data_IF_342970062170
#
_entry.id   IF_342970062170
#
_cell.length_a   1.000
_cell.length_b   1.000
_cell.length_c   1.000
_cell.angle_alpha   90.00
_cell.angle_beta   90.00
_cell.angle_gamma   90.00
#
_symmetry.space_group_name_H-M   'P 1'
#
loop_
_entity.id
_entity.type
_entity.pdbx_description
1 polymer ?
#
# COMPACT_ATOMS: atom_id res chain seq x y z
N UNK A 1 49.01 -21.87 65.33
CA UNK A 1 48.26 -20.39 64.48
C UNK A 1 46.51 -21.21 64.47
N UNK A 2 45.93 -21.30 65.37
CA UNK A 2 44.96 -21.65 65.69
C UNK A 2 43.38 -21.01 65.40
N UNK A 3 42.72 -20.61 64.54
CA UNK A 3 41.40 -19.86 64.53
C UNK A 3 40.72 -20.33 63.22
N UNK A 4 39.42 -20.90 64.04
CA UNK A 4 37.98 -20.85 63.76
C UNK A 4 37.61 -22.07 62.84
N UNK A 5 37.35 -22.95 63.93
CA UNK A 5 36.64 -24.51 63.47
C UNK A 5 35.30 -24.26 64.10
N UNK A 6 34.51 -23.21 64.82
CA UNK A 6 33.66 -22.67 65.19
C UNK A 6 32.06 -22.89 64.63
N UNK A 7 31.00 -24.20 64.67
CA UNK A 7 30.19 -24.15 64.31
C UNK A 7 29.30 -23.76 63.37
N UNK A 8 29.03 -22.04 64.81
CA UNK A 8 28.84 -21.15 64.45
C UNK A 8 28.96 -20.39 63.41
N UNK A 9 30.50 -20.13 62.90
CA UNK A 9 30.98 -19.34 61.84
C UNK A 9 30.75 -20.22 60.43
N UNK A 10 30.52 -21.52 60.44
CA UNK A 10 30.24 -22.44 59.14
C UNK A 10 28.97 -22.51 59.09
N UNK A 11 27.77 -22.19 59.87
CA UNK A 11 26.43 -22.04 59.95
C UNK A 11 26.69 -20.54 59.50
N UNK A 12 26.87 -19.53 59.95
CA UNK A 12 26.70 -18.61 59.51
C UNK A 12 27.49 -18.07 57.60
N UNK A 13 28.37 -18.79 57.26
CA UNK A 13 29.05 -18.43 56.06
C UNK A 13 28.09 -19.43 54.89
N UNK A 14 27.62 -20.85 55.55
CA UNK A 14 26.43 -21.18 54.91
C UNK A 14 25.23 -20.57 54.60
N UNK A 15 24.59 -19.98 55.75
CA UNK A 15 23.52 -18.67 55.39
C UNK A 15 23.96 -17.72 54.89
N UNK A 16 24.72 -17.44 54.27
CA UNK A 16 25.73 -16.06 53.76
C UNK A 16 25.52 -17.06 51.95
N UNK A 17 26.08 -18.11 52.10
CA UNK A 17 25.79 -18.69 50.52
C UNK A 17 24.85 -19.20 50.09
N UNK A 18 23.85 -18.97 51.15
CA UNK A 18 22.67 -19.41 50.29
C UNK A 18 21.25 -18.24 50.19
N UNK A 19 21.71 -17.02 50.91
CA UNK A 19 21.11 -15.39 50.46
C UNK A 19 22.25 -15.45 49.46
N UNK A 20 22.82 -15.51 49.22
CA UNK A 20 24.11 -15.05 47.50
C UNK A 20 22.87 -15.87 46.32
N UNK A 21 23.15 -17.10 46.94
CA UNK A 21 22.30 -17.73 45.89
C UNK A 21 21.11 -17.32 45.36
N UNK A 22 20.56 -16.84 46.35
CA UNK A 22 18.59 -16.87 46.16
C UNK A 22 19.24 -15.22 45.78
N UNK A 23 19.91 -14.24 45.99
CA UNK A 23 19.75 -13.13 45.09
C UNK A 23 20.01 -13.11 44.31
N UNK A 24 20.99 -13.98 43.68
CA UNK A 24 21.74 -14.15 42.02
C UNK A 24 20.56 -14.61 41.13
N UNK A 25 19.77 -15.78 42.26
CA UNK A 25 18.79 -16.45 41.04
C UNK A 25 17.61 -15.16 41.50
N UNK A 26 17.29 -14.37 42.10
CA UNK A 26 16.33 -13.63 42.10
C UNK A 26 16.00 -12.77 41.08
N UNK A 27 17.40 -11.86 41.12
CA UNK A 27 18.31 -11.09 39.80
C UNK A 27 17.86 -11.48 38.58
N UNK A 28 18.36 -12.68 38.34
CA UNK A 28 18.18 -13.64 37.02
C UNK A 28 16.60 -13.69 36.77
N UNK A 29 16.39 -14.07 37.52
CA UNK A 29 14.86 -14.30 37.40
C UNK A 29 14.37 -12.76 37.02
N UNK A 30 14.27 -11.32 37.32
CA UNK A 30 14.07 -10.12 37.22
C UNK A 30 14.53 -9.72 36.07
N UNK A 31 15.70 -10.08 35.47
CA UNK A 31 16.45 -9.58 34.69
C UNK A 31 15.48 -10.32 33.02
N UNK A 32 15.59 -11.67 33.26
CA UNK A 32 14.61 -12.95 32.37
C UNK A 32 13.10 -12.01 32.50
N UNK A 33 12.60 -11.61 33.20
CA UNK A 33 11.22 -11.17 33.30
C UNK A 33 11.10 -9.86 32.63
N UNK A 34 12.35 -8.73 32.60
CA UNK A 34 12.75 -7.85 32.20
C UNK A 34 12.95 -8.35 30.72
N UNK A 35 13.46 -8.75 29.84
CA UNK A 35 13.62 -9.17 28.67
C UNK A 35 12.82 -10.00 27.92
N UNK A 36 11.78 -10.98 28.76
CA UNK A 36 10.32 -11.18 28.16
C UNK A 36 9.30 -10.27 28.67
N UNK A 37 9.37 -9.29 29.25
CA UNK A 37 8.51 -8.22 28.62
C UNK A 37 9.10 -7.01 27.78
N UNK A 38 9.72 -7.30 27.19
CA UNK A 38 10.32 -6.25 26.57
C UNK A 38 9.38 -6.87 24.81
N UNK A 39 7.71 -6.44 24.85
CA UNK A 39 7.31 -6.87 23.42
C UNK A 39 8.17 -7.05 22.38
N UNK A 40 9.00 -8.01 21.92
CA UNK A 40 9.38 -7.92 20.47
C UNK A 40 8.62 -7.43 19.97
N UNK A 41 8.59 -5.80 19.40
CA UNK A 41 7.43 -5.31 18.18
C UNK A 41 7.71 -6.02 16.53
N UNK A 42 7.25 -7.17 16.69
CA UNK A 42 7.20 -7.63 15.04
C UNK A 42 6.54 -6.84 14.87
N UNK A 43 6.86 -5.78 14.02
CA UNK A 43 6.85 -5.29 13.02
C UNK A 43 5.87 -6.48 11.81
N UNK A 44 5.06 -6.65 11.96
CA UNK A 44 4.88 -7.46 10.77
C UNK A 44 4.48 -6.68 9.82
N UNK A 45 5.02 -6.18 9.18
CA UNK A 45 5.24 -5.62 7.86
C UNK A 45 4.26 -6.67 6.97
N UNK A 46 3.34 -5.73 6.80
CA UNK A 46 1.65 -5.83 6.43
C UNK A 46 2.06 -6.12 4.80
N UNK A 47 2.43 -7.63 4.09
CA UNK A 47 2.09 -7.40 2.86
C UNK A 47 0.92 -7.64 2.08
N UNK A 48 0.56 -7.38 0.93
CA UNK A 48 -0.20 -6.78 -0.10
C UNK A 48 -1.48 -8.08 0.30
N UNK A 49 -2.47 -8.21 0.61
CA UNK A 49 -2.84 -9.73 1.00
C UNK A 49 -4.54 -9.43 -0.55
N UNK A 50 -4.37 -8.94 -1.64
CA UNK A 50 -5.47 -8.55 -2.52
C UNK A 50 -5.57 -10.41 -3.48
N UNK A 51 -4.27 -10.57 -3.59
CA UNK A 51 -4.60 -11.76 -4.29
C UNK A 51 -4.93 -12.98 -3.43
N UNK A 52 -4.93 -13.08 -2.13
CA UNK A 52 -4.89 -13.79 -1.36
C UNK A 52 -6.50 -13.71 -1.05
N UNK A 53 -6.68 -12.50 -0.98
CA UNK A 53 -8.88 -12.35 -1.16
C UNK A 53 -9.49 -13.04 -1.91
N UNK A 54 -8.47 -12.92 -3.16
CA UNK A 54 -9.59 -13.68 -4.17
C UNK A 54 -9.44 -14.81 -4.55
N UNK A 55 -8.29 -15.30 -4.34
CA UNK A 55 -8.20 -16.68 -4.38
C UNK A 55 -8.76 -17.60 -2.88
N UNK A 56 -8.74 -16.88 -1.69
CA UNK A 56 -9.98 -17.46 -0.79
C UNK A 56 -11.29 -17.60 -1.02
N UNK A 57 -11.83 -16.19 -1.84
CA UNK A 57 -13.25 -16.23 -2.42
C UNK A 57 -13.20 -16.95 -3.74
N UNK A 58 -12.03 -17.93 -4.20
CA UNK A 58 -12.21 -19.00 -5.45
C UNK A 58 -12.59 -17.95 -6.68
N UNK A 59 -12.25 -16.72 -6.63
CA UNK A 59 -12.49 -15.82 -7.70
C UNK A 59 -10.98 -15.89 -8.95
N UNK A 60 -9.87 -16.09 -8.30
CA UNK A 60 -8.71 -17.02 -9.19
C UNK A 60 -8.51 -17.93 -8.99
N UNK A 61 -7.75 -19.03 -9.96
CA UNK A 61 -7.25 -20.28 -9.33
C UNK A 61 -5.79 -20.75 -8.80
N UNK A 62 -5.05 -19.49 -9.36
CA UNK A 62 -3.94 -19.28 -8.89
C UNK A 62 -3.34 -18.06 -8.10
N UNK A 63 -1.96 -17.87 -7.88
CA UNK A 63 -1.55 -17.02 -7.24
C UNK A 63 -1.23 -16.06 -8.12
N UNK A 64 -1.47 -15.17 -9.06
CA UNK A 64 -0.98 -14.94 -10.31
C UNK A 64 -1.68 -13.17 -10.04
N UNK A 65 -0.98 -12.14 -10.07
CA UNK A 65 -1.52 -10.85 -10.70
C UNK A 65 -2.35 -10.77 -12.14
N UNK A 66 -2.05 -11.58 -12.96
CA UNK A 66 -2.13 -11.82 -14.10
C UNK A 66 -4.04 -11.72 -14.63
N UNK A 67 -4.11 -12.70 -13.73
CA UNK A 67 -5.62 -13.22 -12.96
C UNK A 67 -6.25 -12.52 -13.28
N UNK A 68 -6.26 -10.93 -12.39
CA UNK A 68 -6.96 -9.96 -11.98
C UNK A 68 -7.11 -8.92 -12.99
N UNK A 69 -8.61 -9.12 -13.09
CA UNK A 69 -9.49 -8.63 -14.32
C UNK A 69 -10.05 -7.07 -13.25
N UNK A 70 -9.17 -6.08 -14.62
CA UNK A 70 -10.16 -4.81 -13.90
C UNK A 70 -10.96 -3.89 -14.86
N UNK A 71 -12.37 -3.39 -13.81
CA UNK A 71 -13.16 -1.99 -14.62
C UNK A 71 -12.44 -1.09 -13.97
N UNK A 72 -11.63 0.03 -15.29
CA UNK A 72 -11.18 0.90 -15.62
C UNK A 72 -11.91 2.02 -15.43
N UNK A 73 -11.69 2.84 -14.86
CA UNK A 73 -12.36 4.25 -14.66
C UNK A 73 -13.80 4.29 -14.74
N UNK A 74 -14.60 3.91 -13.72
CA UNK A 74 -15.83 3.83 -13.25
C UNK A 74 -16.11 4.85 -12.73
N UNK A 75 -15.96 5.87 -13.30
CA UNK A 75 -16.33 7.63 -12.61
C UNK A 75 -17.67 7.91 -13.18
N UNK A 76 -18.88 7.09 -13.53
CA UNK A 76 -20.32 7.59 -13.73
C UNK A 76 -20.82 6.46 -13.25
N UNK A 77 -22.57 6.43 -12.39
CA UNK A 77 -23.47 5.97 -12.23
C UNK A 77 -24.11 4.20 -13.67
N UNK A 78 -23.46 4.68 -14.40
CA UNK A 78 -23.56 4.14 -16.09
C UNK A 78 -22.79 2.80 -15.13
N UNK A 79 -21.35 3.46 -15.43
CA UNK A 79 -19.88 2.99 -15.36
C UNK A 79 -19.97 1.87 -14.05
N UNK A 80 -20.41 2.32 -13.25
CA UNK A 80 -20.19 1.34 -11.94
C UNK A 80 -21.35 0.22 -12.07
N UNK A 81 -22.10 0.09 -12.25
CA UNK A 81 -23.29 -0.49 -13.11
C UNK A 81 -22.45 -1.72 -13.59
N UNK A 82 -22.08 -1.24 -14.71
CA UNK A 82 -21.59 -1.89 -15.76
C UNK A 82 -20.25 -2.78 -14.69
N UNK A 83 -19.53 -1.85 -14.22
CA UNK A 83 -18.07 -2.54 -13.51
C UNK A 83 -18.75 -3.60 -12.50
N UNK A 84 -19.66 -3.40 -11.40
CA UNK A 84 -20.52 -4.43 -10.51
C UNK A 84 -20.85 -5.78 -11.27
N UNK A 85 -21.42 -5.72 -12.54
CA UNK A 85 -22.17 -6.80 -13.07
C UNK A 85 -21.08 -7.49 -14.16
N UNK A 86 -19.77 -7.08 -14.30
CA UNK A 86 -18.67 -7.52 -15.10
C UNK A 86 -17.96 -8.54 -13.88
N UNK A 87 -16.87 -9.54 -15.17
CA UNK A 87 -16.23 -10.27 -14.35
C UNK A 87 -15.20 -10.01 -13.52
N UNK A 88 -14.84 -8.38 -13.93
CA UNK A 88 -14.03 -7.69 -12.91
C UNK A 88 -13.39 -7.95 -11.40
N UNK A 89 -12.30 -8.35 -11.04
CA UNK A 89 -12.34 -8.20 -9.27
C UNK A 89 -12.35 -6.60 -9.19
N UNK A 90 -11.38 -5.97 -9.78
CA UNK A 90 -11.17 -4.74 -8.78
C UNK A 90 -12.06 -3.49 -9.92
N UNK A 91 -12.19 -2.48 -9.06
CA UNK A 91 -12.77 -1.62 -9.45
C UNK A 91 -12.02 -0.08 -9.45
N UNK A 92 -11.46 0.53 -10.42
CA UNK A 92 -10.64 1.55 -10.46
C UNK A 92 -11.68 2.85 -11.12
N UNK A 93 -11.80 3.84 -9.87
CA UNK A 93 -12.18 5.19 -10.54
C UNK A 93 -11.30 6.80 -9.77
N UNK A 94 -11.37 7.38 -11.08
CA UNK A 94 -10.65 8.43 -10.44
C UNK A 94 -11.67 9.91 -9.68
N UNK A 95 -10.91 9.95 -8.80
CA UNK A 95 -11.42 10.78 -7.99
C UNK A 95 -10.87 12.39 -7.88
N UNK A 96 -11.46 13.40 -8.04
CA UNK A 96 -11.24 14.87 -7.96
C UNK A 96 -12.46 15.95 -7.56
N UNK A 97 -11.95 16.99 -6.68
CA UNK A 97 -13.02 18.19 -5.74
C UNK A 97 -13.88 18.51 -6.96
N UNK A 98 -15.31 18.50 -6.64
CA UNK A 98 -15.93 18.95 -7.78
C UNK A 98 -16.15 21.33 -7.42
N UNK A 99 -15.26 21.54 -8.87
CA UNK A 99 -15.15 22.88 -8.91
C UNK A 99 -16.37 24.02 -8.57
N UNK A 100 -17.44 23.56 -8.25
CA UNK A 100 -18.21 24.06 -7.60
C UNK A 100 -19.34 23.64 -6.88
N UNK A 101 -20.33 24.95 -6.13
CA UNK A 101 -20.76 24.06 -4.76
C UNK A 101 -21.70 23.06 -5.17
N UNK A 102 -21.96 21.93 -4.78
CA UNK A 102 -21.53 21.68 -3.39
C UNK A 102 -20.07 21.05 -3.36
N UNK A 103 -18.68 22.07 -3.02
CA UNK A 103 -17.47 21.13 -3.37
C UNK A 103 -17.71 19.91 -2.42
N UNK A 104 -17.62 19.18 -3.15
CA UNK A 104 -17.34 17.39 -2.45
C UNK A 104 -16.39 16.82 -3.52
N UNK A 105 -15.98 15.35 -2.92
CA UNK A 105 -15.29 14.45 -4.05
C UNK A 105 -16.13 14.00 -5.03
N UNK A 106 -16.15 13.94 -6.33
CA UNK A 106 -16.99 13.07 -7.24
C UNK A 106 -15.94 12.37 -8.19
N UNK A 107 -16.67 11.34 -8.60
CA UNK A 107 -15.89 10.48 -9.73
C UNK A 107 -15.33 10.86 -10.73
N UNK A 108 -14.43 11.46 -11.14
CA UNK A 108 -13.82 11.93 -12.77
C UNK A 108 -12.58 12.48 -12.79
N UNK A 109 -12.30 12.41 -14.13
CA UNK A 109 -10.85 12.41 -14.74
C UNK A 109 -10.95 13.48 -15.85
N UNK A 110 -9.89 14.44 -15.78
CA UNK A 110 -9.72 15.54 -16.79
C UNK A 110 -9.77 14.96 -17.89
N UNK A 111 -10.22 15.85 -18.77
CA UNK A 111 -10.47 17.07 -19.02
C UNK A 111 -12.29 17.44 -18.58
N UNK A 112 -12.73 15.71 -17.91
CA UNK A 112 -14.18 15.82 -17.22
C UNK A 112 -13.82 16.26 -15.79
N UNK A 113 -14.75 17.82 -15.28
CA UNK A 113 -14.55 18.24 -14.07
C UNK A 113 -15.40 17.96 -13.16
N UNK A 114 -16.46 17.50 -13.84
CA UNK A 114 -18.05 16.97 -13.24
C UNK A 114 -18.47 15.47 -13.41
N UNK A 115 -19.14 15.06 -12.33
CA UNK A 115 -19.72 13.79 -12.66
C UNK A 115 -21.32 13.68 -11.80
N UNK A 116 -22.33 12.94 -12.63
CA UNK A 116 -23.17 12.12 -12.34
C UNK A 116 -23.47 11.96 -10.83
N UNK A 117 -21.89 11.01 -10.31
CA UNK A 117 -21.77 10.06 -8.93
C UNK A 117 -20.64 11.02 -8.27
N UNK A 118 -21.62 11.32 -7.14
CA UNK A 118 -20.45 11.50 -6.25
C UNK A 118 -19.42 10.64 -5.62
N UNK A 119 -18.23 10.47 -4.67
CA UNK A 119 -17.81 9.25 -4.48
C UNK A 119 -18.58 8.88 -3.07
N UNK A 120 -19.79 9.76 -2.44
CA UNK A 120 -20.06 9.08 -1.43
C UNK A 120 -21.31 8.13 -1.87
N UNK A 121 -22.24 8.35 -3.11
CA UNK A 121 -22.53 7.55 -3.60
C UNK A 121 -22.07 6.28 -4.13
N UNK A 122 -21.05 6.57 -4.98
CA UNK A 122 -20.24 5.61 -5.78
C UNK A 122 -19.89 4.14 -4.42
N UNK A 123 -19.06 5.02 -3.34
CA UNK A 123 -19.31 3.94 -2.07
C UNK A 123 -20.07 3.15 -1.88
N UNK A 124 -21.18 3.76 -1.35
CA UNK A 124 -22.49 2.83 -1.39
C UNK A 124 -22.67 2.23 -2.33
N UNK A 125 -22.90 1.71 -3.76
CA UNK A 125 -23.24 0.86 -4.67
C UNK A 125 -21.91 -0.26 -4.38
N UNK A 126 -20.42 -0.22 -3.95
CA UNK A 126 -19.35 -0.79 -4.01
C UNK A 126 -19.47 -1.63 -2.60
N UNK A 127 -19.78 -0.89 -1.69
CA UNK A 127 -19.81 -1.54 -0.09
C UNK A 127 -20.07 -2.70 -0.09
N UNK A 128 -21.37 -3.16 -0.68
CA UNK A 128 -22.15 -4.64 -0.86
C UNK A 128 -20.93 -5.66 -1.36
N UNK A 129 -20.30 -5.08 -2.60
CA UNK A 129 -20.03 -6.14 -3.33
C UNK A 129 -18.66 -6.95 -2.93
N UNK A 130 -18.15 -7.79 -3.44
CA UNK A 130 -17.00 -8.35 -3.18
C UNK A 130 -15.49 -8.33 -3.81
N UNK A 131 -15.97 -7.01 -4.36
CA UNK A 131 -15.25 -6.29 -5.84
C UNK A 131 -13.61 -5.79 -4.89
N UNK A 132 -12.82 -5.66 -5.08
CA UNK A 132 -11.65 -4.47 -4.48
C UNK A 132 -11.97 -3.08 -4.99
N UNK A 133 -11.61 -2.44 -4.55
CA UNK A 133 -11.87 -0.65 -5.06
C UNK A 133 -9.97 -0.16 -4.85
N UNK A 134 -9.61 0.70 -6.02
CA UNK A 134 -8.66 1.82 -5.98
C UNK A 134 -9.16 2.95 -6.26
N UNK A 135 -9.47 3.52 -5.37
CA UNK A 135 -9.37 4.90 -5.29
C UNK A 135 -8.28 5.93 -6.44
N UNK A 136 -8.28 6.24 -7.70
CA UNK A 136 -7.33 7.15 -8.06
C UNK A 136 -7.44 8.60 -7.97
N UNK A 137 -6.23 9.36 -6.96
CA UNK A 137 -7.31 10.58 -6.86
C UNK A 137 -6.11 11.89 -7.69
N UNK A 138 -6.64 12.35 -8.72
CA UNK A 138 -6.40 13.33 -9.54
C UNK A 138 -6.27 14.72 -8.92
N UNK A 139 -6.96 14.99 -7.93
CA UNK A 139 -6.99 16.28 -6.89
C UNK A 139 -6.45 16.14 -5.81
N UNK A 140 -5.26 16.92 -4.49
CA UNK A 140 -4.77 16.72 -3.48
C UNK A 140 -5.86 17.31 -2.99
N UNK A 141 -7.03 18.77 -3.04
CA UNK A 141 -8.28 19.05 -2.26
C UNK A 141 -9.41 17.84 -2.61
N UNK A 142 -9.03 16.62 -2.80
CA UNK A 142 -10.00 15.83 -2.50
C UNK A 142 -9.57 14.87 -1.28
N UNK A 143 -8.35 14.48 -1.41
CA UNK A 143 -7.70 13.25 -0.64
C UNK A 143 -8.58 13.26 0.63
N UNK A 144 -8.26 14.56 1.94
CA UNK A 144 -8.72 14.05 3.00
C UNK A 144 -10.62 13.84 3.24
N UNK A 145 -11.31 15.01 2.05
CA UNK A 145 -12.65 14.65 2.19
C UNK A 145 -13.28 13.28 1.84
N UNK A 146 -12.71 12.53 1.14
CA UNK A 146 -12.70 11.10 0.16
C UNK A 146 -12.28 9.92 1.64
N UNK A 147 -11.24 10.32 2.34
CA UNK A 147 -10.83 9.36 3.24
C UNK A 147 -11.99 9.42 4.02
N UNK A 148 -12.21 10.37 4.81
CA UNK A 148 -13.23 10.68 5.88
C UNK A 148 -14.53 10.08 5.24
N UNK A 149 -15.24 9.97 3.67
CA UNK A 149 -16.19 8.93 3.70
C UNK A 149 -15.63 7.46 3.34
N UNK A 150 -14.30 7.45 3.33
CA UNK A 150 -14.19 5.92 3.19
C UNK A 150 -14.38 5.29 4.37
N UNK A 151 -13.79 6.61 5.48
CA UNK A 151 -13.24 5.50 7.12
C UNK A 151 -14.98 5.43 7.40
N UNK A 152 -16.36 6.13 6.93
CA UNK A 152 -17.55 5.52 7.54
C UNK A 152 -18.04 4.48 6.99
N UNK A 153 -17.28 4.18 5.51
CA UNK A 153 -18.13 2.67 4.87
C UNK A 153 -16.64 1.65 4.93
N UNK A 154 -15.93 1.95 5.58
CA UNK A 154 -14.47 0.85 5.49
C UNK A 154 -14.45 -0.39 6.18
N UNK A 155 -15.49 -0.60 7.40
CA UNK A 155 -15.86 -1.97 7.99
C UNK A 155 -17.31 -2.63 7.05
N UNK A 156 -17.75 -1.99 5.96
CA UNK A 156 -19.00 -2.64 5.29
C UNK A 156 -18.25 -3.36 3.34
N UNK A 157 -17.07 -2.64 3.43
CA UNK A 157 -15.88 -3.26 2.42
C UNK A 157 -15.54 -4.17 2.71
N UNK A 158 -15.77 -5.47 1.90
CA UNK A 158 -15.55 -6.76 1.96
C UNK A 158 -14.07 -6.76 1.22
N UNK A 159 -14.01 -6.23 -0.14
CA UNK A 159 -12.50 -6.68 -1.13
C UNK A 159 -11.81 -5.43 -0.33
N UNK A 160 -10.73 -5.81 -1.04
CA UNK A 160 -9.10 -4.90 -0.75
C UNK A 160 -9.10 -3.53 -1.39
N UNK A 161 -8.44 -2.37 -0.57
CA UNK A 161 -8.75 -0.93 -0.50
C UNK A 161 -7.87 -0.59 -1.43
N UNK A 162 -7.22 -0.11 -2.47
CA UNK A 162 -6.36 0.81 -3.16
C UNK A 162 -6.42 2.00 -2.86
N UNK A 163 -5.00 2.80 -2.74
CA UNK A 163 -5.16 3.92 -2.63
C UNK A 163 -4.14 4.56 -3.72
N UNK A 164 -4.63 5.49 -4.81
CA UNK A 164 -3.46 5.61 -5.98
C UNK A 164 -3.66 6.80 -6.15
N UNK A 165 -2.36 7.54 -6.23
CA UNK A 165 -2.15 8.90 -6.62
C UNK A 165 -0.50 8.62 -7.50
N UNK A 166 -0.26 9.59 -8.53
CA UNK A 166 0.74 10.02 -9.60
C UNK A 166 1.51 11.00 -8.44
N UNK A 167 2.38 10.77 -7.47
CA UNK A 167 3.10 11.78 -6.63
C UNK A 167 4.58 12.34 -7.00
N UNK A 168 5.09 11.71 -8.28
CA UNK A 168 6.49 12.14 -8.53
C UNK A 168 6.34 12.45 -9.71
N UNK A 169 7.20 13.10 -10.41
CA UNK A 169 7.38 13.12 -12.15
C UNK A 169 7.83 12.07 -12.67
N UNK A 170 7.50 11.49 -13.76
CA UNK A 170 7.65 10.29 -14.31
C UNK A 170 8.01 10.51 -16.15
N UNK A 171 8.78 9.46 -16.69
CA UNK A 171 9.33 9.56 -17.67
C UNK A 171 8.21 9.98 -18.74
N UNK A 172 8.25 11.16 -19.49
CA UNK A 172 7.47 11.70 -20.75
C UNK A 172 5.79 12.39 -19.98
N UNK A 173 6.14 12.37 -18.51
CA UNK A 173 5.07 13.28 -17.81
C UNK A 173 5.12 14.62 -17.88
N UNK A 174 3.93 14.80 -18.50
CA UNK A 174 3.36 16.59 -18.29
C UNK A 174 2.30 16.98 -17.49
N UNK A 175 1.58 15.62 -16.54
CA UNK A 175 0.70 16.35 -15.77
C UNK A 175 1.49 16.85 -14.50
N UNK A 176 1.31 17.94 -13.87
CA UNK A 176 1.76 18.17 -12.33
C UNK A 176 1.69 16.96 -11.44
N UNK A 177 2.69 16.33 -10.85
CA UNK A 177 2.25 15.27 -9.60
C UNK A 177 1.19 15.85 -8.37
N UNK A 178 0.77 14.92 -8.15
CA UNK A 178 0.24 15.31 -6.27
C UNK A 178 1.55 15.79 -5.54
N UNK A 179 1.22 16.50 -4.31
CA UNK A 179 2.53 16.67 -3.53
C UNK A 179 2.46 15.27 -2.57
N UNK A 180 3.78 14.48 -2.39
CA UNK A 180 3.81 12.96 -2.39
C UNK A 180 3.55 13.71 -0.67
N UNK A 181 3.83 14.56 -0.18
CA UNK A 181 4.04 14.86 1.36
C UNK A 181 2.80 15.11 1.60
N UNK A 182 2.06 16.06 1.44
CA UNK A 182 0.38 16.19 1.49
C UNK A 182 -0.22 15.77 1.42
N UNK A 183 -0.48 14.53 0.12
CA UNK A 183 -1.09 13.19 -0.22
C UNK A 183 -0.91 12.22 0.65
N UNK A 184 0.22 11.67 1.15
CA UNK A 184 0.55 10.63 2.54
C UNK A 184 0.24 11.00 3.50
N UNK A 185 0.18 12.58 4.26
CA UNK A 185 -0.28 13.08 5.14
C UNK A 185 -1.69 12.57 5.44
N UNK A 186 -2.42 12.91 4.06
CA UNK A 186 -4.00 13.13 4.07
C UNK A 186 -4.99 11.17 3.98
N UNK A 187 -4.03 10.77 3.33
CA UNK A 187 -4.10 9.15 2.80
C UNK A 187 -3.89 8.30 3.88
N UNK A 188 -2.82 8.97 4.93
CA UNK A 188 -2.41 7.36 5.86
C UNK A 188 -3.01 7.59 7.19
N UNK A 189 -4.31 7.13 7.75
CA UNK A 189 -4.81 6.89 8.31
C UNK A 189 -4.98 6.13 9.43
N UNK A 190 -5.27 5.92 10.68
CA UNK A 190 -5.20 4.80 11.60
C UNK A 190 -6.09 3.59 10.83
N UNK A 191 -7.18 3.36 10.03
CA UNK A 191 -8.06 2.85 9.68
C UNK A 191 -7.33 2.33 8.54
N UNK A 192 -6.40 3.04 7.88
CA UNK A 192 -5.94 2.53 6.48
C UNK A 192 -4.56 1.46 6.09
N UNK A 193 -4.45 1.05 7.15
CA UNK A 193 -3.04 -0.36 7.21
C UNK A 193 -3.27 -1.25 6.70
N UNK A 194 -4.77 -1.88 6.12
CA UNK A 194 -4.76 -2.61 5.41
C UNK A 194 -5.33 -2.28 4.04
N UNK A 195 -4.79 -0.66 3.47
CA UNK A 195 -5.18 -0.28 2.46
C UNK A 195 -3.97 -0.59 1.69
N UNK A 196 -3.79 -0.67 0.12
CA UNK A 196 -2.63 -0.99 -0.46
C UNK A 196 -2.14 0.46 -1.05
N UNK A 197 -1.21 1.32 -0.89
CA UNK A 197 -0.74 2.19 -1.79
C UNK A 197 -0.06 2.11 -2.99
N UNK A 198 -1.00 2.66 -4.17
CA UNK A 198 -0.68 2.81 -5.31
C UNK A 198 0.16 3.57 -5.52
N UNK A 199 1.29 4.17 -5.48
CA UNK A 199 2.45 5.77 -5.01
C UNK A 199 3.25 5.34 -6.89
N UNK A 200 2.19 6.26 -7.84
CA UNK A 200 2.42 6.24 -8.96
C UNK A 200 3.75 7.86 -9.45
N UNK A 201 4.19 7.85 -10.63
CA UNK A 201 4.46 8.91 -11.45
C UNK A 201 3.84 9.14 -12.30
N UNK A 202 4.08 10.68 -12.79
CA UNK A 202 3.15 11.25 -13.94
C UNK A 202 3.91 10.63 -14.98
N UNK A 203 3.52 9.79 -16.20
CA UNK A 203 3.90 9.39 -17.29
C UNK A 203 3.12 9.51 -18.69
N UNK A 204 4.32 10.20 -19.96
CA UNK A 204 3.92 10.38 -20.89
C UNK A 204 4.64 8.92 -21.59
N UNK A 205 3.99 8.71 -23.09
CA UNK A 205 4.25 7.80 -24.09
C UNK A 205 4.35 8.62 -25.42
N UNK A 206 4.90 8.80 -26.28
CA UNK A 206 4.79 8.80 -27.54
C UNK A 206 5.30 8.21 -28.57
N UNK A 207 4.39 7.52 -29.76
CA UNK A 207 4.87 6.84 -30.73
C UNK A 207 6.10 7.22 -31.52
N UNK A 208 7.06 6.34 -32.12
CA UNK A 208 8.31 7.13 -33.03
C UNK A 208 8.99 8.08 -32.23
N UNK A 209 8.87 8.05 -30.78
CA UNK A 209 9.70 9.23 -30.51
C UNK A 209 10.97 8.15 -29.16
N UNK A 210 11.98 8.20 -28.58
CA UNK A 210 12.85 8.15 -27.91
C UNK A 210 11.77 8.57 -26.54
N UNK A 211 11.21 7.09 -25.62
CA UNK A 211 11.04 6.66 -24.93
C UNK A 211 11.91 6.65 -23.47
N UNK A 212 12.28 7.59 -22.68
CA UNK A 212 13.43 7.31 -22.02
C UNK A 212 12.35 6.25 -21.07
N UNK A 213 12.91 5.13 -20.10
CA UNK A 213 11.98 4.78 -19.37
C UNK A 213 12.60 5.63 -17.81
N UNK A 214 12.09 4.91 -16.51
CA UNK A 214 12.13 5.47 -15.17
C UNK A 214 13.55 5.22 -14.98
N UNK A 215 14.39 6.44 -14.45
CA UNK A 215 15.41 6.66 -14.39
C UNK A 215 15.77 6.35 -13.26
N UNK A 216 17.29 6.57 -12.39
CA UNK A 216 17.70 6.04 -11.24
C UNK A 216 17.19 6.92 -10.22
N UNK A 217 17.29 8.49 -10.75
CA UNK A 217 16.71 9.84 -9.81
C UNK A 217 15.50 9.36 -9.25
N UNK A 218 14.63 9.07 -10.50
CA UNK A 218 13.51 8.72 -9.83
C UNK A 218 13.02 7.50 -9.06
N UNK A 219 13.51 6.59 -9.38
CA UNK A 219 13.64 5.16 -8.41
C UNK A 219 13.58 5.30 -6.78
N UNK A 220 14.77 6.27 -6.78
CA UNK A 220 15.47 6.37 -5.48
C UNK A 220 14.71 7.83 -5.18
N UNK A 221 13.79 8.49 -5.46
CA UNK A 221 13.04 9.22 -4.84
C UNK A 221 11.95 9.18 -4.57
N UNK A 222 11.27 7.62 -5.34
CA UNK A 222 10.21 7.12 -5.20
C UNK A 222 10.52 6.09 -3.46
N UNK A 223 11.55 5.73 -3.57
CA UNK A 223 11.85 4.75 -2.44
C UNK A 223 12.37 5.77 -1.04
N UNK A 224 12.78 7.22 -1.41
CA UNK A 224 12.96 7.89 -0.56
C UNK A 224 11.85 8.30 0.63
N UNK A 225 10.68 8.43 -0.41
CA UNK A 225 9.06 8.55 0.18
C UNK A 225 8.66 7.48 0.66
N UNK A 226 8.61 6.18 0.00
CA UNK A 226 7.80 4.81 0.58
C UNK A 226 8.37 4.41 1.98
N UNK A 227 10.26 4.65 1.96
CA UNK A 227 10.83 4.30 3.28
C UNK A 227 10.26 3.83 4.57
N UNK A 228 9.50 4.53 5.04
CA UNK A 228 8.92 5.12 6.28
C UNK A 228 7.39 4.99 6.22
N UNK A 229 6.87 4.43 5.28
CA UNK A 229 5.56 3.94 5.32
C UNK A 229 5.61 1.97 5.88
N UNK A 230 4.39 1.96 6.51
CA UNK A 230 4.23 0.56 6.98
C UNK A 230 3.39 -0.21 5.81
N UNK A 231 2.15 0.47 4.96
CA UNK A 231 1.80 -0.44 3.87
C UNK A 231 2.41 -1.29 2.99
N UNK A 232 1.66 -1.96 2.30
CA UNK A 232 2.13 -2.70 0.98
C UNK A 232 2.03 -1.20 0.02
N UNK A 233 2.97 -1.61 -1.14
CA UNK A 233 2.94 -0.02 -1.70
C UNK A 233 3.00 -0.67 -2.73
N UNK A 234 2.70 -0.20 -3.77
CA UNK A 234 2.64 -0.71 -5.22
C UNK A 234 2.87 0.46 -6.27
N UNK A 235 3.91 0.53 -7.02
CA UNK A 235 4.23 1.28 -8.11
C UNK A 235 3.88 1.12 -9.58
N UNK A 236 2.50 1.84 -9.74
CA UNK A 236 1.73 1.79 -11.27
C UNK A 236 3.02 2.14 -12.03
N UNK A 237 3.24 1.53 -13.24
CA UNK A 237 4.26 1.67 -14.67
C UNK A 237 3.78 1.16 -15.70
N UNK A 238 4.05 1.93 -16.44
CA UNK A 238 3.63 1.68 -17.87
C UNK A 238 4.56 0.31 -17.97
N UNK A 239 3.86 -0.34 -19.08
CA UNK A 239 4.41 -1.89 -19.79
C UNK A 239 5.37 -1.37 -21.04
N UNK A 240 5.35 0.14 -21.50
CA UNK A 240 5.98 0.29 -22.90
C UNK A 240 7.40 1.05 -22.31
N UNK A 241 7.47 1.09 -20.85
CA UNK A 241 8.69 1.71 -20.50
C UNK A 241 9.46 0.48 -19.71
N UNK A 242 8.97 -0.68 -19.44
CA UNK A 242 9.40 -1.43 -18.65
C UNK A 242 10.98 -2.33 -18.93
N UNK A 243 10.85 -2.37 -19.86
CA UNK A 243 12.18 -3.07 -21.31
C UNK A 243 13.57 -2.07 -20.78
N UNK A 244 13.15 -0.62 -20.50
CA UNK A 244 14.34 -0.11 -20.55
C UNK A 244 14.44 0.50 -19.19
N UNK A 245 13.89 0.26 -18.25
CA UNK A 245 13.85 0.65 -16.83
C UNK A 245 13.95 -0.47 -15.69
N UNK A 246 14.10 -1.86 -16.64
CA UNK A 246 14.41 -3.59 -15.95
C UNK A 246 15.45 -3.35 -14.60
N UNK A 247 16.72 -2.33 -14.46
CA UNK A 247 17.02 -2.22 -13.69
C UNK A 247 17.02 -1.39 -12.68
N UNK A 248 16.15 0.02 -12.99
CA UNK A 248 16.08 0.66 -11.92
C UNK A 248 14.54 -0.11 -11.01
N UNK A 249 13.63 -0.54 -11.40
CA UNK A 249 12.29 -0.88 -10.57
C UNK A 249 13.13 -1.84 -9.87
N UNK A 250 13.78 -2.91 -10.66
CA UNK A 250 14.24 -4.42 -9.86
C UNK A 250 15.44 -4.17 -8.73
N UNK A 251 15.90 -3.06 -8.76
CA UNK A 251 16.53 -2.36 -7.49
C UNK A 251 15.47 -1.41 -6.76
N UNK A 252 14.00 -1.02 -7.02
CA UNK A 252 13.65 -0.50 -6.24
C UNK A 252 12.41 -1.57 -5.58
N UNK A 253 12.35 -2.91 -5.86
CA UNK A 253 11.22 -4.21 -5.56
C UNK A 253 12.27 -4.48 -4.18
N UNK A 254 13.74 -4.29 -4.55
CA UNK A 254 14.62 -5.07 -3.53
C UNK A 254 15.15 -4.58 -2.09
N UNK A 255 14.29 -3.07 -1.86
CA UNK A 255 14.33 -2.06 -1.10
C UNK A 255 13.33 -2.41 0.23
N UNK A 256 12.34 -3.13 -0.18
CA UNK A 256 11.30 -3.98 0.86
C UNK A 256 10.54 -5.05 0.28
N UNK A 257 10.32 -6.04 0.68
CA UNK A 257 8.87 -7.10 0.34
C UNK A 257 7.67 -6.61 0.79
N UNK A 258 7.68 -5.02 1.07
CA UNK A 258 6.03 -4.54 1.13
C UNK A 258 5.81 -3.95 -0.49
N UNK A 259 7.14 -3.83 -1.53
CA UNK A 259 6.95 -3.47 -3.04
C UNK A 259 6.31 -4.49 -3.99
N UNK A 260 5.59 -3.96 -4.84
CA UNK A 260 5.11 -4.41 -5.96
C UNK A 260 5.17 -3.37 -7.12
N UNK A 261 4.94 -3.84 -7.99
CA UNK A 261 4.55 -3.19 -9.73
C UNK A 261 2.95 -3.76 -9.99
N UNK A 262 2.37 -2.18 -10.38
CA UNK A 262 1.17 -3.02 -11.10
C UNK A 262 1.58 -2.16 -12.40
N UNK A 263 1.79 -3.02 -13.56
CA UNK A 263 1.44 -2.76 -14.80
C UNK A 263 0.30 -2.68 -15.83
N UNK A 264 0.46 -1.39 -16.00
CA UNK A 264 -0.67 -1.01 -17.05
C UNK A 264 -0.29 -0.69 -18.43
N UNK A 265 -1.49 -1.04 -19.06
CA UNK A 265 -1.10 -1.07 -21.22
C UNK A 265 -2.22 0.43 -21.19
N UNK A 266 -1.74 0.89 -22.21
CA UNK A 266 -3.21 1.61 -23.26
C UNK A 266 -3.46 0.81 -23.89
N UNK A 267 -4.93 0.76 -24.20
CA UNK A 267 -5.63 -0.42 -25.10
C UNK A 267 -5.31 0.46 -26.41
N UNK A 268 -4.95 1.88 -26.88
CA UNK A 268 -4.17 2.22 -28.02
C UNK A 268 -2.19 1.17 -28.49
N UNK A 269 -2.41 0.08 -27.20
CA UNK A 269 -0.91 -0.61 -27.55
C UNK A 269 -1.21 -1.88 -28.20
N UNK A 270 -1.96 -2.17 -29.85
CA UNK A 270 -1.86 -3.12 -30.47
C UNK A 270 -0.24 -3.45 -30.65
N UNK A 271 0.58 -4.66 -29.29
CA UNK A 271 1.79 -5.25 -29.54
C UNK A 271 1.40 -5.94 -30.98
N UNK A 272 1.94 -5.94 -32.05
CA UNK A 272 2.50 -7.48 -32.66
C UNK A 272 3.20 -8.47 -32.18
N UNK A 273 2.23 -8.96 -31.26
CA UNK A 273 3.09 -10.36 -30.81
C UNK A 273 3.77 -11.08 -31.93
N UNK A 274 4.99 -10.68 -32.33
CA UNK A 274 5.96 -11.82 -32.89
C UNK A 274 6.13 -12.95 -32.30
N UNK A 275 5.09 -14.20 -32.32
CA UNK A 275 5.99 -15.25 -31.74
C UNK A 275 6.97 -15.69 -32.54
N UNK A 276 8.01 -16.62 -31.86
CA UNK A 276 9.27 -17.09 -32.31
C UNK A 276 10.00 -17.91 -30.99
N UNK A 277 9.33 -19.25 -31.17
CA UNK A 277 9.59 -20.34 -30.36
C UNK A 277 10.46 -20.33 -29.06
#
# INVERSE_FOLDING_TARGET
MAVLNSPSLIRLFRARVIVLILTCGFLLCVVWNLESKTPEKSTELMTDQTLEYFLSQGKIQVKDAADIEWAHAANSKKKITEALQSSAHMIEADILLRSHDPKEPIMAHPPETDSDVTLRDWLKEVKASHKGIKLDFKSLAAVAPSMVLLEKVRAELRGPVWINADILPGPGGKATPLDPKVFLEAAVTPGSHGDVLSLGWTTGWTADTHNPGYSWEMVREMEAVCRTLTHPVTFPVRAALLAQSFSQLHWLLQQSERYSLTVWITLSVLFPLLGTA
#
